data_IF_401540296954
#
_entry.id   IF_401540296954
#
_cell.length_a   1.000
_cell.length_b   1.000
_cell.length_c   1.000
_cell.angle_alpha   90.00
_cell.angle_beta   90.00
_cell.angle_gamma   90.00
#
_symmetry.space_group_name_H-M   'P 1'
#
loop_
_entity.id
_entity.type
_entity.pdbx_description
1 polymer ?
#
# COMPACT_ATOMS: atom_id res chain seq x y z
N UNK A 1 9.46 3.29 -12.54
CA UNK A 1 10.50 4.00 -11.26
C UNK A 1 11.03 5.18 -12.06
N UNK A 2 12.12 5.35 -12.08
CA UNK A 2 12.52 6.31 -13.12
C UNK A 2 11.97 7.71 -13.46
N UNK A 3 10.92 6.99 -14.49
CA UNK A 3 10.47 8.16 -15.13
C UNK A 3 8.96 8.88 -14.11
N UNK A 4 8.84 8.30 -13.32
CA UNK A 4 7.98 9.03 -12.38
C UNK A 4 8.70 9.57 -11.10
N UNK A 5 10.15 9.26 -10.89
CA UNK A 5 10.91 9.67 -10.15
C UNK A 5 11.36 11.18 -10.90
N UNK A 6 11.83 11.16 -12.21
CA UNK A 6 11.64 12.18 -12.82
C UNK A 6 10.90 13.47 -13.08
N UNK A 7 9.52 13.12 -13.30
CA UNK A 7 8.51 13.88 -12.97
C UNK A 7 8.05 14.64 -11.76
N UNK A 8 8.39 13.59 -10.93
CA UNK A 8 7.48 14.01 -9.70
C UNK A 8 8.85 15.10 -8.79
N UNK A 9 10.08 15.10 -8.86
CA UNK A 9 11.29 15.81 -8.72
C UNK A 9 10.97 17.31 -8.06
N UNK A 10 10.07 17.98 -9.48
CA UNK A 10 10.07 19.19 -9.44
C UNK A 10 8.80 20.16 -8.19
N UNK A 11 7.95 18.42 -7.43
CA UNK A 11 7.31 18.89 -6.57
C UNK A 11 6.95 17.97 -5.41
N UNK A 12 7.26 16.81 -5.05
CA UNK A 12 7.39 15.95 -4.36
C UNK A 12 8.36 15.86 -3.67
N UNK A 13 7.94 15.79 -1.97
CA UNK A 13 9.05 16.19 -1.15
C UNK A 13 9.55 14.97 -1.14
N UNK A 14 11.02 14.50 -0.52
CA UNK A 14 11.36 12.89 -0.32
C UNK A 14 10.69 12.75 0.57
N UNK A 15 10.53 12.83 1.81
CA UNK A 15 9.48 13.28 2.96
C UNK A 15 8.40 12.03 2.77
N UNK A 16 7.87 12.67 1.97
CA UNK A 16 5.99 11.87 1.39
C UNK A 16 6.13 10.90 0.38
N UNK A 17 7.62 10.19 0.19
CA UNK A 17 7.37 9.10 -1.27
C UNK A 17 6.66 8.11 -0.62
N UNK A 18 7.56 7.84 0.92
CA UNK A 18 6.87 6.05 1.44
C UNK A 18 5.15 6.37 1.40
N UNK A 19 4.58 7.83 2.22
CA UNK A 19 3.38 7.76 2.44
C UNK A 19 2.60 7.83 0.91
N UNK A 20 3.11 8.36 -0.17
CA UNK A 20 2.71 8.21 -1.49
C UNK A 20 2.55 7.08 -1.97
N UNK A 21 3.63 6.30 -1.62
CA UNK A 21 3.94 5.13 -2.04
C UNK A 21 2.67 3.95 -1.65
N UNK A 22 2.89 3.82 -0.15
CA UNK A 22 1.43 3.00 1.19
C UNK A 22 0.01 3.66 0.50
N UNK A 23 -0.16 4.70 0.03
CA UNK A 23 -1.49 4.91 -0.22
C UNK A 23 -2.07 4.35 -1.92
N UNK A 24 -1.56 4.68 -2.82
CA UNK A 24 -1.02 4.14 -3.94
C UNK A 24 -0.93 2.40 -4.21
N UNK A 25 -0.53 2.03 -3.65
CA UNK A 25 -0.09 0.09 -3.16
C UNK A 25 -1.22 -0.22 -2.73
N UNK A 26 -2.04 0.67 -1.35
CA UNK A 26 -3.42 -0.03 -0.59
C UNK A 26 -4.42 0.33 -1.88
N UNK A 27 -4.32 1.27 -3.05
CA UNK A 27 -5.57 1.52 -3.82
C UNK A 27 -5.17 0.65 -5.10
N UNK A 28 -4.37 -0.34 -5.36
CA UNK A 28 -4.09 -1.19 -6.72
C UNK A 28 -4.48 -2.28 -6.13
N UNK A 29 -3.87 -2.67 -4.60
CA UNK A 29 -3.92 -3.94 -4.23
C UNK A 29 -5.99 -4.23 -3.87
N UNK A 30 -6.36 -3.04 -2.93
CA UNK A 30 -7.86 -2.93 -3.17
C UNK A 30 -8.47 -3.19 -4.63
N UNK A 31 -8.05 -2.79 -5.45
CA UNK A 31 -8.96 -3.12 -6.98
C UNK A 31 -8.62 -4.22 -7.55
N UNK A 32 -7.24 -4.57 -7.49
CA UNK A 32 -6.57 -6.28 -8.18
C UNK A 32 -6.83 -7.19 -7.19
N UNK A 33 -7.01 -7.37 -5.48
CA UNK A 33 -7.17 -8.40 -5.00
C UNK A 33 -5.37 -8.96 -5.12
N UNK A 34 -4.33 -8.32 -4.86
CA UNK A 34 -3.60 -9.54 -4.75
C UNK A 34 -2.23 -8.61 -4.33
N UNK A 35 -1.51 -9.42 -3.10
CA UNK A 35 -0.82 -8.00 -2.60
C UNK A 35 0.80 -8.70 -3.26
N UNK A 36 0.96 -9.99 -4.52
CA UNK A 36 1.92 -10.42 -5.16
C UNK A 36 1.91 -9.89 -6.09
N UNK A 37 1.24 -9.20 -6.74
CA UNK A 37 0.99 -8.06 -8.01
C UNK A 37 1.63 -7.04 -7.98
N UNK A 38 0.45 -6.05 -6.14
CA UNK A 38 0.86 -4.93 -5.86
C UNK A 38 2.91 -4.88 -5.70
N UNK A 39 3.11 -5.56 -4.97
CA UNK A 39 4.50 -5.72 -4.61
C UNK A 39 5.70 -5.95 -6.17
N UNK A 40 5.26 -6.37 -6.73
CA UNK A 40 6.27 -6.46 -7.88
C UNK A 40 5.94 -5.14 -8.89
N UNK A 41 4.91 -4.52 -8.61
CA UNK A 41 4.93 -2.94 -9.43
C UNK A 41 5.35 -2.21 -8.29
N UNK A 42 4.90 -2.04 -7.01
CA UNK A 42 5.27 -0.85 -6.54
C UNK A 42 6.68 -0.75 -5.79
N UNK A 43 7.12 -2.72 -5.59
CA UNK A 43 8.79 -1.65 -5.53
C UNK A 43 9.45 -1.54 -6.71
N UNK A 44 9.20 -2.02 -7.74
CA UNK A 44 9.90 -1.51 -9.34
C UNK A 44 9.59 -0.34 -9.36
N UNK A 45 8.65 0.35 -8.76
CA UNK A 45 8.29 2.03 -8.71
C UNK A 45 9.28 2.75 -7.25
N UNK A 46 8.76 2.29 -6.29
CA UNK A 46 9.24 2.90 -5.06
C UNK A 46 10.75 3.03 -4.76
N UNK A 47 11.41 1.79 -5.44
CA UNK A 47 12.86 1.85 -5.33
C UNK A 47 13.61 2.62 -6.17
N UNK A 48 13.64 3.04 -7.28
CA UNK A 48 13.83 4.07 -8.41
C UNK A 48 13.38 5.30 -7.55
N UNK A 49 12.71 5.52 -7.21
CA UNK A 49 11.74 6.52 -6.46
C UNK A 49 12.55 7.24 -5.60
N UNK A 50 12.83 6.29 -4.41
CA UNK A 50 13.56 6.52 -3.26
C UNK A 50 14.94 6.99 -3.41
N UNK A 51 15.38 6.23 -4.32
CA UNK A 51 17.19 6.28 -4.66
C UNK A 51 17.28 7.84 -5.69
N UNK A 52 16.33 8.37 -6.53
CA UNK A 52 16.14 9.40 -7.09
C UNK A 52 15.83 11.04 -6.64
N UNK A 53 14.92 10.56 -5.55
CA UNK A 53 14.74 11.74 -4.62
C UNK A 53 15.12 11.79 -3.45
N UNK A 54 16.28 10.65 -3.34
CA UNK A 54 16.74 10.97 -1.81
C UNK A 54 15.89 10.75 -0.67
N UNK A 55 14.83 9.79 -1.13
CA UNK A 55 14.01 9.61 -0.03
C UNK A 55 14.68 8.32 0.66
N UNK A 56 13.88 7.75 2.25
CA UNK A 56 14.19 6.44 2.91
C UNK A 56 13.37 5.24 2.17
N UNK A 57 14.96 4.53 1.58
CA UNK A 57 14.63 3.08 0.44
C UNK A 57 14.24 2.31 1.65
N UNK A 58 14.24 1.84 2.63
CA UNK A 58 13.54 0.73 3.55
C UNK A 58 12.72 1.35 4.14
N UNK A 59 11.81 2.49 4.43
CA UNK A 59 10.99 2.86 4.21
C UNK A 59 9.45 2.86 3.56
N UNK A 60 10.13 3.54 2.16
CA UNK A 60 9.19 2.92 0.67
C UNK A 60 8.93 1.80 0.39
N UNK A 61 10.43 0.86 0.85
CA UNK A 61 10.04 -0.65 0.19
C UNK A 61 8.73 -1.24 1.41
N UNK A 62 9.01 -0.85 2.63
CA UNK A 62 7.99 -1.51 3.78
C UNK A 62 6.60 -1.03 3.53
N UNK A 63 6.36 0.53 2.69
CA UNK A 63 5.36 1.25 2.05
C UNK A 63 4.32 0.63 1.22
N UNK A 64 5.43 -0.25 0.49
CA UNK A 64 4.86 -0.92 -0.67
C UNK A 64 4.14 -2.00 -0.27
N UNK A 65 5.21 -2.88 0.38
CA UNK A 65 4.79 -4.22 1.36
C UNK A 65 3.58 -3.95 2.07
N UNK A 66 3.16 -3.00 2.90
CA UNK A 66 2.13 -2.58 3.86
C UNK A 66 0.92 -2.68 2.90
N UNK A 67 1.07 -1.92 1.97
CA UNK A 67 0.19 -1.25 1.35
C UNK A 67 -0.50 -2.05 0.28
N UNK A 68 0.01 -2.98 -0.15
CA UNK A 68 -0.32 -4.40 -0.63
C UNK A 68 -0.85 -5.17 -0.03
N UNK A 69 -0.84 -5.99 1.76
CA UNK A 69 -1.27 -6.76 2.23
C UNK A 69 -2.49 -5.88 2.57
N UNK A 70 -2.34 -4.54 2.67
CA UNK A 70 -4.03 -3.74 3.34
C UNK A 70 -5.32 -3.95 2.18
N UNK A 71 -4.83 -4.61 0.62
CA UNK A 71 -5.41 -3.92 0.14
C UNK A 71 -5.86 -5.54 0.01
N UNK A 72 -4.92 -6.50 -0.57
CA UNK A 72 -5.31 -8.06 0.12
C UNK A 72 -6.46 -8.15 0.99
N UNK A 73 -6.52 -7.95 1.66
CA UNK A 73 -6.90 -8.19 3.13
C UNK A 73 -8.42 -7.62 3.23
N UNK A 74 -8.59 -6.93 2.78
CA UNK A 74 -10.25 -5.99 2.25
C UNK A 74 -10.73 -6.11 1.52
N UNK A 75 -10.18 -5.75 0.20
CA UNK A 75 -10.52 -6.50 -1.30
C UNK A 75 -11.64 -7.31 -1.21
N UNK A 76 -12.82 -7.01 -1.86
CA UNK A 76 -13.72 -7.84 -2.51
C UNK A 76 -13.31 -9.45 -3.56
N UNK A 77 -12.72 -8.84 -4.23
CA UNK A 77 -12.09 -9.80 -5.12
C UNK A 77 -10.49 -10.45 -4.71
N UNK A 78 -9.79 -10.38 -3.03
CA UNK A 78 -8.74 -10.87 -3.36
C UNK A 78 -9.53 -12.40 -3.08
N UNK A 79 -8.35 -13.30 -3.50
CA UNK A 79 -8.39 -15.12 -3.50
C UNK A 79 -8.41 -15.04 -1.72
N UNK A 80 -7.59 -14.23 -1.05
CA UNK A 80 -7.51 -14.48 0.10
C UNK A 80 -8.63 -14.38 1.13
N UNK A 81 -9.56 -13.02 0.81
CA UNK A 81 -10.98 -12.55 1.61
C UNK A 81 -11.80 -13.68 1.10
N UNK A 82 -11.75 -14.06 -0.53
CA UNK A 82 -13.08 -15.39 -0.86
C UNK A 82 -12.62 -16.63 -0.10
N UNK A 83 -11.28 -17.18 -0.19
CA UNK A 83 -10.85 -18.54 0.67
C UNK A 83 -11.30 -17.91 2.58
N UNK A 84 -11.02 -16.76 2.90
CA UNK A 84 -11.46 -16.43 4.35
C UNK A 84 -13.02 -16.44 4.44
N UNK A 85 -14.02 -16.22 3.69
CA UNK A 85 -15.43 -16.14 3.56
C UNK A 85 -16.00 -17.71 3.43
N UNK A 86 -15.46 -18.02 2.91
CA UNK A 86 -15.76 -19.70 2.50
C UNK A 86 -15.51 -20.76 4.16
N UNK A 87 -14.18 -20.58 4.48
CA UNK A 87 -13.48 -20.94 5.77
C UNK A 87 -14.12 -20.89 6.99
N UNK A 88 -14.90 -19.60 6.52
CA UNK A 88 -15.75 -19.10 8.15
C UNK A 88 -17.14 -19.23 8.03
N UNK A 89 -17.50 -19.91 7.17
CA UNK A 89 -18.95 -20.01 6.32
C UNK A 89 -20.12 -18.89 6.68
N UNK A 90 -19.47 -17.64 6.60
CA UNK A 90 -20.17 -16.55 6.41
C UNK A 90 -20.24 -15.93 5.07
N UNK A 91 -21.29 -15.01 4.50
CA UNK A 91 -21.39 -14.36 3.53
C UNK A 91 -20.45 -13.46 2.84
N UNK A 92 -19.64 -13.66 1.48
CA UNK A 92 -18.68 -12.68 1.28
C UNK A 92 -18.76 -11.64 1.52
N UNK A 93 -19.77 -10.89 1.28
CA UNK A 93 -20.12 -9.54 0.95
C UNK A 93 -20.05 -8.70 2.79
N UNK A 94 -20.34 -9.82 3.77
CA UNK A 94 -20.61 -9.27 5.08
C UNK A 94 -19.33 -9.55 5.72
N UNK A 95 -18.15 -10.29 5.60
CA UNK A 95 -16.75 -10.73 5.87
C UNK A 95 -16.21 -9.79 5.28
N UNK A 96 -16.39 -9.04 3.90
CA UNK A 96 -16.07 -7.57 3.77
C UNK A 96 -16.14 -6.36 4.63
N UNK A 97 -17.52 -6.54 4.36
CA UNK A 97 -18.11 -5.23 4.80
C UNK A 97 -17.53 -5.00 6.65
N UNK A 98 -17.47 -6.38 7.19
CA UNK A 98 -17.10 -6.32 8.94
C UNK A 98 -15.29 -6.15 8.53
N UNK A 99 -14.34 -6.41 7.56
CA UNK A 99 -13.42 -6.23 7.90
C UNK A 99 -12.84 -4.87 7.43
N UNK A 100 -13.48 -3.97 6.46
CA UNK A 100 -13.23 -2.83 5.89
C UNK A 100 -12.84 -1.80 7.05
N UNK A 101 -13.47 -1.78 8.09
CA UNK A 101 -13.68 -0.73 9.37
C UNK A 101 -12.17 -0.91 9.89
N UNK A 102 -11.95 -2.03 10.27
CA UNK A 102 -10.33 -2.09 10.64
C UNK A 102 -9.44 -2.24 9.80
N UNK A 103 -9.22 -2.87 8.77
CA UNK A 103 -8.29 -1.99 8.33
C UNK A 103 -7.70 -0.56 7.69
N UNK A 104 -9.27 0.51 7.53
CA UNK A 104 -9.49 1.61 6.95
C UNK A 104 -8.56 2.04 8.27
N UNK A 105 -9.22 2.14 9.68
CA UNK A 105 -8.15 2.48 10.89
C UNK A 105 -7.10 2.06 11.09
N UNK A 106 -6.36 0.52 10.59
CA UNK A 106 -5.05 0.12 10.63
C UNK A 106 -4.38 0.93 9.22
N UNK A 107 -4.67 1.24 8.23
CA UNK A 107 -4.39 1.67 7.08
C UNK A 107 -4.05 3.07 7.09
N UNK A 108 -4.96 4.25 7.91
CA UNK A 108 -4.88 5.44 8.47
C UNK A 108 -4.12 5.61 9.32
N UNK A 109 -4.01 5.05 10.63
CA UNK A 109 -2.87 5.17 11.15
C UNK A 109 -1.91 4.65 10.82
N UNK A 110 -1.35 3.89 9.74
CA UNK A 110 0.11 3.66 8.85
C UNK A 110 0.44 4.63 8.05
N UNK A 111 -0.18 5.08 7.61
CA UNK A 111 -0.24 6.17 6.58
C UNK A 111 0.15 7.62 7.40
N UNK A 112 -0.19 7.63 8.24
CA UNK A 112 0.07 9.01 8.97
C UNK A 112 1.43 8.42 9.76
N UNK A 113 1.70 7.12 10.35
CA UNK A 113 3.21 6.77 11.03
C UNK A 113 4.24 6.98 9.70
N UNK A 114 3.76 6.43 8.34
CA UNK A 114 4.77 6.85 7.20
C UNK A 114 4.76 8.70 6.83
N UNK A 115 3.56 9.41 7.35
CA UNK A 115 4.28 11.06 7.34
C UNK A 115 5.30 11.26 8.19
N UNK A 116 4.99 10.73 9.39
CA UNK A 116 5.69 11.41 10.55
C UNK A 116 7.04 10.47 10.54
N UNK A 117 7.35 9.52 9.92
CA UNK A 117 8.74 8.73 9.87
C UNK A 117 9.28 9.26 8.65
N UNK A 118 8.78 9.73 7.32
CA UNK A 118 9.21 10.14 6.45
C UNK A 118 9.99 11.64 6.18
N UNK A 119 9.57 12.29 6.83
CA UNK A 119 9.70 13.92 8.10
C UNK A 119 11.09 13.10 9.23
N UNK A 120 11.21 12.63 9.87
CA UNK A 120 12.06 12.60 10.85
C UNK A 120 13.70 11.90 10.17
N UNK A 121 12.86 10.80 9.16
CA UNK A 121 14.33 9.51 8.84
C UNK A 121 14.77 10.00 7.27
#
# INVERSE_FOLDING_TARGET
GIYIAEITKGWLSPSFVPFTIFVVACVIAFSTGTSWGTFAIMIAIGVPMAQTLDANLYLTIAAALGGGVFGDHCSPISDTTIIASMASACDHIDHVKTQLPYSLTAGGITAVIYLVLGVLL
#
